data_IF_040095310525
#
_entry.id   IF_040095310525
#
_cell.length_a   1.000
_cell.length_b   1.000
_cell.length_c   1.000
_cell.angle_alpha   90.00
_cell.angle_beta   90.00
_cell.angle_gamma   90.00
#
_symmetry.space_group_name_H-M   'P 1'
#
loop_
_entity.id
_entity.type
_entity.pdbx_description
1 polymer ?
#
# COMPACT_ATOMS: atom_id res chain seq x y z
N UNK A 1 -13.55 23.02 14.09
CA UNK A 1 -13.55 22.15 13.15
C UNK A 1 -15.52 21.96 12.44
N UNK A 2 -15.36 20.96 12.12
CA UNK A 2 -17.31 20.08 11.12
C UNK A 2 -17.29 20.07 11.94
N UNK A 3 -18.77 20.25 12.68
CA UNK A 3 -19.43 19.56 13.88
C UNK A 3 -19.90 18.15 13.38
N UNK A 4 -19.56 17.68 12.32
CA UNK A 4 -19.95 16.19 11.59
C UNK A 4 -19.31 16.05 10.37
N UNK A 5 -19.17 14.57 10.51
CA UNK A 5 -18.39 14.18 9.34
C UNK A 5 -18.83 14.58 7.72
N UNK A 6 -17.68 15.29 7.10
CA UNK A 6 -18.24 15.42 5.73
C UNK A 6 -17.63 14.23 4.84
N UNK A 7 -18.57 14.02 3.98
CA UNK A 7 -18.78 13.09 2.45
C UNK A 7 -17.82 14.19 1.17
N UNK A 8 -16.62 13.80 0.85
CA UNK A 8 -16.97 13.79 -0.66
C UNK A 8 -17.72 12.94 -1.83
N UNK A 9 -18.47 13.49 -2.41
CA UNK A 9 -19.28 12.60 -3.33
C UNK A 9 -18.76 13.19 -5.08
N UNK A 10 -17.67 12.70 -5.23
CA UNK A 10 -16.92 12.32 -6.83
C UNK A 10 -17.68 11.81 -7.84
N UNK A 11 -18.09 12.49 -8.76
CA UNK A 11 -18.57 11.84 -10.20
C UNK A 11 -18.90 12.67 -11.07
N UNK A 12 -19.02 12.07 -12.47
CA UNK A 12 -19.01 11.92 -13.50
C UNK A 12 -20.41 13.01 -13.97
N UNK A 13 -20.39 14.12 -13.87
CA UNK A 13 -22.08 14.51 -13.79
C UNK A 13 -22.90 14.91 -14.78
N UNK A 14 -22.02 15.04 -15.75
CA UNK A 14 -22.71 15.19 -17.25
C UNK A 14 -23.26 13.79 -17.49
N UNK A 15 -22.95 12.94 -16.89
CA UNK A 15 -23.83 11.52 -17.17
C UNK A 15 -24.86 11.07 -16.09
N UNK A 16 -23.92 11.32 -14.98
CA UNK A 16 -24.39 10.39 -13.73
C UNK A 16 -25.14 11.38 -12.51
N UNK A 17 -25.73 12.57 -13.26
CA UNK A 17 -26.57 13.34 -12.38
C UNK A 17 -27.28 12.99 -11.31
N UNK A 18 -28.21 12.47 -11.53
CA UNK A 18 -29.69 11.99 -11.00
C UNK A 18 -29.26 10.57 -9.85
N UNK A 19 -28.14 9.79 -10.27
CA UNK A 19 -27.82 8.64 -9.49
C UNK A 19 -26.92 9.50 -7.99
N UNK A 20 -25.75 10.68 -8.46
CA UNK A 20 -24.85 11.00 -7.59
C UNK A 20 -26.15 12.01 -6.69
N UNK A 21 -27.13 12.29 -6.91
CA UNK A 21 -28.16 13.72 -6.31
C UNK A 21 -29.02 12.11 -5.61
N UNK A 22 -29.17 10.99 -6.13
CA UNK A 22 -30.11 10.15 -5.40
C UNK A 22 -29.06 9.58 -4.03
N UNK A 23 -27.51 9.15 -4.39
CA UNK A 23 -27.07 9.06 -3.44
C UNK A 23 -26.67 9.96 -2.02
N UNK A 24 -26.38 11.23 -2.44
CA UNK A 24 -26.41 12.44 -1.81
C UNK A 24 -27.51 12.15 -0.88
N UNK A 25 -28.91 12.63 -1.60
CA UNK A 25 -30.11 12.16 -0.78
C UNK A 25 -29.89 11.60 0.66
N UNK A 26 -29.87 10.09 -0.14
CA UNK A 26 -29.56 9.16 1.08
C UNK A 26 -28.71 8.98 2.26
N UNK A 27 -27.47 9.60 1.83
CA UNK A 27 -26.37 10.01 2.91
C UNK A 27 -27.01 11.35 3.58
N UNK A 28 -27.57 12.82 3.04
CA UNK A 28 -28.05 13.58 4.55
C UNK A 28 -29.51 13.45 4.95
N UNK A 29 -30.38 12.09 4.20
CA UNK A 29 -31.49 11.74 5.57
C UNK A 29 -31.46 10.56 6.74
N UNK A 30 -29.47 10.74 6.16
CA UNK A 30 -29.02 9.38 7.49
C UNK A 30 -29.44 9.65 8.81
N UNK A 31 -30.59 9.50 9.49
CA UNK A 31 -30.89 9.82 10.64
C UNK A 31 -30.18 8.97 11.83
N UNK A 32 -29.15 8.36 11.66
CA UNK A 32 -28.24 7.66 12.41
C UNK A 32 -27.04 8.61 12.60
N UNK A 33 -26.56 9.30 12.09
CA UNK A 33 -25.23 10.12 11.62
C UNK A 33 -25.48 11.65 11.02
N UNK A 34 -25.70 12.16 11.36
CA UNK A 34 -25.82 13.74 10.51
C UNK A 34 -24.54 13.78 9.77
N UNK A 35 -25.05 13.56 8.55
CA UNK A 35 -23.70 13.74 7.07
C UNK A 35 -23.55 14.80 6.49
N UNK A 36 -22.30 15.83 6.05
CA UNK A 36 -22.62 16.88 5.12
C UNK A 36 -21.82 16.22 3.97
N UNK A 37 -22.43 16.24 2.75
CA UNK A 37 -21.69 16.05 1.13
C UNK A 37 -21.40 17.59 0.74
N UNK A 38 -20.11 16.80 0.44
CA UNK A 38 -19.36 18.29 -0.92
C UNK A 38 -19.71 17.48 -2.24
N UNK A 39 -20.10 18.15 -3.35
CA UNK A 39 -20.16 17.46 -4.23
C UNK A 39 -18.81 18.14 -5.02
N UNK A 40 -18.00 16.97 -6.02
CA UNK A 40 -17.21 17.35 -7.10
C UNK A 40 -17.34 16.74 -8.30
N UNK A 41 -17.31 17.71 -9.51
CA UNK A 41 -17.79 17.30 -10.85
C UNK A 41 -16.19 16.59 -11.14
N UNK A 42 -16.51 15.87 -11.73
CA UNK A 42 -14.87 14.93 -12.94
C UNK A 42 -15.77 14.82 -14.24
N UNK A 43 -16.69 14.85 -14.57
CA UNK A 43 -17.36 14.98 -16.13
C UNK A 43 -16.79 15.17 -16.75
N UNK A 44 -17.60 14.77 -17.97
CA UNK A 44 -16.46 15.52 -19.98
C UNK A 44 -17.00 16.86 -19.78
N UNK A 45 -18.15 17.14 -19.50
CA UNK A 45 -18.88 18.38 -20.04
C UNK A 45 -19.26 18.77 -18.18
N UNK A 46 -18.40 20.24 -17.69
CA UNK A 46 -19.55 20.76 -16.41
C UNK A 46 -20.66 20.57 -16.16
N UNK A 47 -21.26 19.77 -15.55
CA UNK A 47 -22.45 19.74 -14.91
C UNK A 47 -23.40 21.45 -14.59
N UNK A 48 -24.38 22.06 -14.93
CA UNK A 48 -24.72 23.72 -14.19
C UNK A 48 -25.14 23.49 -13.41
N UNK A 49 -25.40 22.96 -11.79
CA UNK A 49 -26.01 23.28 -10.81
C UNK A 49 -25.37 23.71 -10.15
N UNK A 50 -25.76 24.56 -9.53
CA UNK A 50 -25.46 25.69 -8.07
C UNK A 50 -25.45 24.43 -7.00
N UNK A 51 -25.49 23.63 -7.20
CA UNK A 51 -25.00 22.25 -5.71
C UNK A 51 -24.32 22.34 -6.33
N UNK A 52 -23.53 22.03 -6.79
CA UNK A 52 -22.22 21.32 -6.68
C UNK A 52 -21.08 22.84 -6.27
N UNK A 53 -20.72 22.56 -5.09
CA UNK A 53 -19.65 22.71 -4.26
C UNK A 53 -17.77 23.10 -5.27
N UNK A 54 -17.58 21.89 -5.65
CA UNK A 54 -16.29 21.79 -6.09
C UNK A 54 -16.84 21.61 -7.81
N UNK A 55 -16.59 22.71 -8.55
CA UNK A 55 -16.74 22.91 -9.82
C UNK A 55 -15.84 21.93 -10.73
N UNK A 56 -15.79 21.45 -12.28
CA UNK A 56 -15.10 20.79 -12.58
C UNK A 56 -13.90 21.17 -13.15
N UNK A 57 -12.94 21.14 -12.82
CA UNK A 57 -11.48 21.52 -13.45
C UNK A 57 -10.92 22.73 -14.22
N UNK A 58 -11.80 22.43 -15.51
CA UNK A 58 -12.41 23.49 -16.28
C UNK A 58 -12.64 24.57 -16.01
N UNK A 59 -13.11 25.03 -14.99
CA UNK A 59 -14.09 25.99 -14.49
C UNK A 59 -13.28 26.81 -13.41
N UNK A 60 -12.13 25.89 -12.93
CA UNK A 60 -11.17 26.94 -12.07
C UNK A 60 -10.35 27.67 -12.56
N UNK A 61 -10.37 28.96 -12.05
CA UNK A 61 -9.32 30.02 -12.48
C UNK A 61 -8.30 30.11 -11.54
N UNK A 62 -8.30 29.36 -10.49
CA UNK A 62 -7.01 29.72 -9.66
C UNK A 62 -5.44 28.53 -9.98
N UNK A 63 -5.32 28.20 -11.01
CA UNK A 63 -4.28 27.24 -11.65
C UNK A 63 -3.86 28.28 -12.71
N UNK A 64 -4.53 29.41 -13.27
CA UNK A 64 -4.23 30.18 -13.97
C UNK A 64 -2.67 31.08 -14.22
N UNK A 65 -1.87 30.72 -13.37
CA UNK A 65 -0.63 31.42 -12.70
C UNK A 65 0.42 30.67 -12.74
N UNK A 66 1.10 30.06 -13.74
CA UNK A 66 2.47 30.04 -14.41
C UNK A 66 2.47 29.29 -15.30
N UNK A 67 3.48 29.52 -16.62
CA UNK A 67 3.68 28.80 -17.43
C UNK A 67 2.92 28.62 -18.83
N UNK A 68 2.92 29.62 -19.59
CA UNK A 68 3.11 29.42 -21.00
C UNK A 68 1.20 29.22 -21.52
N UNK A 69 0.94 29.42 -22.88
CA UNK A 69 -0.26 29.55 -23.04
C UNK A 69 -0.72 28.28 -23.69
N UNK A 70 -1.15 27.28 -22.25
CA UNK A 70 -1.38 25.86 -22.61
C UNK A 70 -3.06 26.02 -22.95
N UNK A 71 -3.46 25.18 -23.65
CA UNK A 71 -4.73 25.46 -24.58
C UNK A 71 -5.43 24.73 -23.78
N UNK A 72 -6.47 25.46 -23.48
CA UNK A 72 -7.64 24.63 -22.68
C UNK A 72 -8.10 23.28 -23.05
N UNK A 73 -7.89 22.56 -22.21
CA UNK A 73 -8.06 21.03 -22.38
C UNK A 73 -9.21 20.61 -22.65
N UNK A 74 -9.46 20.59 -23.91
CA UNK A 74 -11.02 20.14 -24.24
C UNK A 74 -11.65 19.25 -24.00
N UNK A 75 -11.71 18.73 -23.06
CA UNK A 75 -12.55 16.98 -22.34
C UNK A 75 -13.77 16.15 -22.97
N UNK A 76 -14.37 17.49 -23.80
CA UNK A 76 -14.93 16.60 -24.40
C UNK A 76 -14.68 15.78 -25.59
N UNK A 77 -13.74 16.25 -26.48
CA UNK A 77 -13.17 15.37 -27.51
C UNK A 77 -11.51 14.84 -27.07
N UNK A 78 -10.97 14.89 -25.69
CA UNK A 78 -9.95 13.63 -25.67
C UNK A 78 -10.40 12.41 -25.96
N UNK A 79 -9.57 11.84 -26.31
CA UNK A 79 -9.57 10.31 -26.08
C UNK A 79 -10.03 9.57 -24.86
N UNK A 80 -10.67 8.52 -24.39
CA UNK A 80 -10.87 7.91 -23.19
C UNK A 80 -9.67 8.22 -22.25
N UNK A 81 -8.49 7.26 -22.80
CA UNK A 81 -7.43 6.90 -21.62
C UNK A 81 -6.85 8.65 -21.91
N UNK A 82 -6.88 9.41 -22.30
CA UNK A 82 -5.84 10.42 -22.11
C UNK A 82 -6.73 11.48 -21.60
N UNK A 83 -7.89 11.40 -21.53
CA UNK A 83 -9.10 12.17 -20.76
C UNK A 83 -9.06 11.61 -19.13
N UNK A 84 -9.25 10.26 -18.75
CA UNK A 84 -8.84 9.56 -17.46
C UNK A 84 -7.93 10.12 -17.02
N UNK A 85 -6.13 10.13 -17.58
CA UNK A 85 -4.90 10.78 -17.45
C UNK A 85 -5.79 12.20 -16.79
N UNK A 86 -5.64 13.12 -17.73
CA UNK A 86 -5.54 14.70 -17.92
C UNK A 86 -6.93 14.78 -16.49
N UNK A 87 -8.00 14.23 -16.31
CA UNK A 87 -9.17 14.34 -15.24
C UNK A 87 -8.15 14.24 -14.18
N UNK A 88 -8.01 13.07 -13.69
CA UNK A 88 -7.25 12.86 -12.25
C UNK A 88 -6.33 13.57 -11.90
N UNK A 89 -5.31 13.64 -13.07
CA UNK A 89 -3.87 14.82 -12.92
C UNK A 89 -4.83 15.89 -12.39
N UNK A 90 -5.63 16.78 -12.61
CA UNK A 90 -6.19 18.10 -12.40
C UNK A 90 -6.81 17.65 -11.31
N UNK A 91 -7.83 17.03 -11.04
CA UNK A 91 -8.50 16.45 -9.69
C UNK A 91 -8.05 15.93 -8.49
N UNK A 92 -6.78 15.40 -8.96
CA UNK A 92 -6.36 15.12 -7.16
C UNK A 92 -6.00 16.03 -6.71
N UNK A 93 -4.90 16.97 -6.92
CA UNK A 93 -4.58 18.00 -6.24
C UNK A 93 -5.85 18.67 -4.96
N UNK A 94 -6.76 18.74 -5.21
CA UNK A 94 -8.09 19.60 -4.51
C UNK A 94 -8.26 18.61 -3.36
N UNK A 95 -8.64 17.46 -4.08
CA UNK A 95 -8.98 16.40 -3.45
C UNK A 95 -7.52 15.98 -2.10
N UNK A 96 -6.43 16.33 -2.51
CA UNK A 96 -5.29 15.93 -1.41
C UNK A 96 -5.44 17.23 -0.55
N UNK A 97 -5.76 18.28 -1.03
CA UNK A 97 -5.57 19.63 -0.18
C UNK A 97 -6.94 19.48 0.64
N UNK A 98 -8.50 18.81 0.66
CA UNK A 98 -9.57 18.79 0.71
C UNK A 98 -9.41 17.75 2.24
N UNK A 99 -8.51 16.78 2.24
CA UNK A 99 -8.09 15.72 3.19
C UNK A 99 -6.94 16.26 3.93
N UNK A 100 -5.78 16.81 3.72
CA UNK A 100 -4.74 17.98 4.53
C UNK A 100 -5.54 19.14 5.19
N UNK A 101 -6.19 19.33 4.58
CA UNK A 101 -7.55 20.47 5.66
C UNK A 101 -8.57 20.24 6.31
N UNK A 102 -7.92 18.67 6.50
CA UNK A 102 -9.27 17.97 7.43
C UNK A 102 -10.70 18.07 6.90
N UNK A 103 -10.89 18.83 5.63
CA UNK A 103 -12.80 18.75 5.19
C UNK A 103 -13.30 18.18 4.76
N UNK A 104 -12.82 17.05 4.52
CA UNK A 104 -13.42 15.78 4.26
C UNK A 104 -13.01 14.52 5.01
N UNK A 105 -13.95 13.43 5.08
CA UNK A 105 -14.02 12.32 6.04
C UNK A 105 -14.01 10.94 5.09
N UNK A 106 -14.62 11.03 4.34
CA UNK A 106 -14.84 10.34 3.67
C UNK A 106 -15.10 10.51 2.04
N UNK A 107 -14.51 9.35 1.23
CA UNK A 107 -15.03 10.06 -0.23
C UNK A 107 -15.59 8.77 -1.05
N UNK A 108 -16.87 9.13 -1.54
CA UNK A 108 -17.90 8.11 -2.45
C UNK A 108 -17.74 8.29 -3.95
N UNK A 109 -17.74 7.29 -4.96
CA UNK A 109 -18.05 7.48 -6.10
C UNK A 109 -19.16 6.23 -6.57
N UNK A 110 -19.74 6.81 -7.95
CA UNK A 110 -20.56 5.36 -8.40
C UNK A 110 -19.82 5.58 -10.28
N UNK A 111 -19.57 4.95 -10.73
CA UNK A 111 -19.99 4.73 -12.17
C UNK A 111 -19.66 3.63 -12.74
N UNK A 112 -19.80 3.23 -14.11
CA UNK A 112 -19.26 2.22 -15.07
C UNK A 112 -17.69 2.25 -14.87
N UNK A 113 -16.85 1.51 -16.01
CA UNK A 113 -15.63 1.40 -16.29
C UNK A 113 -14.65 2.71 -16.38
N UNK A 114 -14.91 3.78 -16.88
CA UNK A 114 -14.55 4.87 -17.15
C UNK A 114 -14.38 5.93 -16.17
N UNK A 115 -15.97 5.95 -15.31
CA UNK A 115 -16.16 6.81 -14.18
C UNK A 115 -15.56 6.17 -12.86
N UNK A 116 -15.43 4.64 -12.58
CA UNK A 116 -14.64 3.36 -11.83
C UNK A 116 -13.01 3.96 -11.70
N UNK A 117 -12.50 4.12 -13.40
CA UNK A 117 -10.94 4.22 -13.18
C UNK A 117 -10.24 5.68 -12.99
N UNK A 118 -11.66 6.70 -13.38
CA UNK A 118 -11.19 8.24 -12.58
C UNK A 118 -11.60 8.24 -11.42
N UNK A 119 -12.70 7.84 -10.54
CA UNK A 119 -12.66 8.06 -9.09
C UNK A 119 -11.62 7.09 -8.35
N UNK A 120 -11.42 6.13 -8.97
CA UNK A 120 -10.63 5.38 -7.80
C UNK A 120 -8.66 5.44 -8.06
N UNK A 121 -8.84 6.35 -9.38
CA UNK A 121 -7.53 6.48 -9.10
C UNK A 121 -7.17 8.41 -8.35
N UNK A 122 -8.56 8.84 -8.70
CA UNK A 122 -8.07 10.41 -7.43
C UNK A 122 -8.00 9.88 -6.20
N UNK A 123 -9.11 8.29 -5.53
CA UNK A 123 -8.91 7.96 -4.55
C UNK A 123 -7.56 7.43 -4.18
N UNK A 124 -6.34 6.44 -5.07
CA UNK A 124 -5.97 6.51 -4.77
C UNK A 124 -4.72 6.91 -4.51
N UNK A 125 -4.20 8.36 -5.18
CA UNK A 125 -3.29 9.51 -5.70
C UNK A 125 -3.10 10.57 -4.33
N UNK A 126 -4.56 10.44 -4.19
CA UNK A 126 -5.08 11.96 -3.10
C UNK A 126 -5.11 11.25 -1.73
N UNK A 127 -5.34 10.10 -1.39
CA UNK A 127 -5.76 9.86 0.24
C UNK A 127 -4.72 9.13 0.26
N UNK A 128 -4.76 8.88 1.67
CA UNK A 128 -3.85 7.90 2.47
C UNK A 128 -4.75 6.51 2.78
N UNK A 129 -3.81 5.13 3.15
CA UNK A 129 -4.28 4.10 3.24
C UNK A 129 -5.25 4.16 4.94
N UNK A 130 -6.23 3.97 5.25
CA UNK A 130 -6.79 3.99 6.09
C UNK A 130 -7.88 5.18 5.75
N UNK A 131 -7.86 5.82 5.36
CA UNK A 131 -8.49 7.24 5.15
C UNK A 131 -10.52 6.49 4.55
N UNK A 132 -11.75 6.23 4.51
CA UNK A 132 -12.73 5.73 4.02
C UNK A 132 -12.80 6.43 2.64
N UNK A 133 -12.78 5.46 1.58
CA UNK A 133 -12.93 5.11 0.53
C UNK A 133 -13.88 4.32 -0.11
N UNK A 134 -15.05 4.45 -0.93
CA UNK A 134 -15.88 3.36 -0.79
C UNK A 134 -16.55 4.47 -2.59
N UNK A 135 -16.40 2.80 -3.62
CA UNK A 135 -16.64 3.08 -5.39
C UNK A 135 -17.70 2.16 -5.51
N UNK A 136 -19.12 3.06 -5.86
CA UNK A 136 -20.01 1.93 -6.52
C UNK A 136 -20.02 1.79 -7.83
N UNK A 137 -19.16 0.42 -8.14
CA UNK A 137 -19.10 0.18 -9.59
C UNK A 137 -19.36 -1.15 -10.51
N UNK A 138 -19.79 -0.66 -11.73
CA UNK A 138 -20.18 -1.99 -12.67
C UNK A 138 -19.15 -2.95 -13.12
N UNK A 139 -18.25 -2.83 -12.64
CA UNK A 139 -16.99 -3.39 -12.61
C UNK A 139 -16.74 -4.43 -11.18
N UNK A 140 -17.42 -4.35 -10.68
CA UNK A 140 -16.99 -4.93 -9.06
C UNK A 140 -16.64 -6.43 -8.52
N UNK A 141 -17.57 -6.83 -9.95
CA UNK A 141 -17.79 -8.37 -10.55
C UNK A 141 -16.98 -9.30 -11.28
N UNK A 142 -15.65 -8.76 -10.83
CA UNK A 142 -14.25 -8.84 -12.34
C UNK A 142 -13.41 -8.75 -11.79
N UNK A 143 -12.25 -9.10 -12.66
CA UNK A 143 -10.33 -8.05 -11.72
C UNK A 143 -11.02 -6.67 -11.55
N UNK A 144 -10.62 -6.67 -10.12
CA UNK A 144 -10.66 -5.29 -9.76
C UNK A 144 -9.14 -4.62 -8.92
N UNK A 145 -8.37 -5.71 -9.30
CA UNK A 145 -6.88 -5.26 -9.36
C UNK A 145 -6.31 -3.90 -9.63
N UNK A 146 -6.24 -4.06 -10.87
CA UNK A 146 -6.44 -2.48 -11.40
C UNK A 146 -7.06 -1.10 -10.91
N UNK A 147 -7.98 -1.31 -10.26
CA UNK A 147 -9.13 -0.02 -9.48
C UNK A 147 -8.26 -0.38 -8.00
N UNK A 148 -8.30 -0.94 -7.09
CA UNK A 148 -7.81 -0.96 -5.94
C UNK A 148 -6.26 -0.78 -5.60
N UNK A 149 -5.38 -1.59 -6.17
CA UNK A 149 -3.68 -1.32 -7.01
C UNK A 149 -3.57 -1.96 -4.87
N UNK A 150 -2.55 -1.03 -4.38
CA UNK A 150 -1.80 -1.30 -2.87
C UNK A 150 -2.77 -0.61 -1.99
N UNK A 151 -4.45 -0.26 -2.26
CA UNK A 151 -4.38 0.26 -1.37
C UNK A 151 -6.65 -0.19 -0.74
N UNK A 152 -7.02 0.61 0.35
CA UNK A 152 -7.74 -0.17 0.75
C UNK A 152 -9.18 0.32 0.89
N UNK A 153 -9.58 0.61 -1.09
CA UNK A 153 -10.84 1.20 -1.53
C UNK A 153 -11.53 0.02 -1.53
N UNK A 154 -12.96 0.29 -0.83
CA UNK A 154 -14.14 -0.57 -0.79
C UNK A 154 -14.78 -0.39 -1.91
N UNK A 155 -14.84 -1.80 -2.90
CA UNK A 155 -15.90 -2.02 -4.19
C UNK A 155 -17.01 -2.65 -3.89
N UNK A 156 -17.95 -1.72 -4.36
CA UNK A 156 -19.64 -2.41 -4.06
C UNK A 156 -20.36 -2.69 -5.74
N UNK A 157 -20.47 -3.61 -5.99
CA UNK A 157 -20.52 -3.86 -7.29
C UNK A 157 -22.53 -3.35 -7.45
N UNK A 158 -22.54 -2.58 -8.79
CA UNK A 158 -23.59 -1.83 -8.67
C UNK A 158 -24.84 -2.83 -9.55
N UNK A 159 -24.49 -3.76 -9.71
CA UNK A 159 -25.76 -5.13 -10.23
C UNK A 159 -25.91 -4.94 -11.83
N UNK A 160 -26.42 -3.84 -11.51
CA UNK A 160 -26.86 -3.41 -13.05
C UNK A 160 -26.24 -1.80 -13.15
N UNK A 161 -26.08 -2.08 -14.89
CA UNK A 161 -25.80 -0.23 -15.25
C UNK A 161 -26.12 0.94 -14.54
N UNK A 162 -25.03 2.09 -14.44
CA UNK A 162 -25.38 2.77 -13.88
C UNK A 162 -25.58 3.78 -15.08
N UNK A 163 -27.07 3.84 -15.19
CA UNK A 163 -27.71 4.27 -16.90
C UNK A 163 -29.25 4.73 -15.99
N UNK A 164 -29.47 5.62 -15.07
CA UNK A 164 -30.65 6.35 -14.92
C UNK A 164 -31.10 5.28 -13.61
N UNK A 165 -32.09 5.64 -12.68
CA UNK A 165 -32.94 5.16 -11.62
C UNK A 165 -33.48 4.06 -12.05
N UNK A 166 -33.72 2.89 -11.32
CA UNK A 166 -34.31 2.22 -10.65
C UNK A 166 -34.26 1.23 -9.65
N UNK A 167 -35.10 0.64 -9.61
CA UNK A 167 -35.49 -0.48 -7.95
C UNK A 167 -34.17 -0.95 -7.62
N UNK A 168 -33.47 -1.68 -7.86
CA UNK A 168 -31.90 -2.34 -7.78
C UNK A 168 -31.60 -1.31 -7.43
N UNK A 169 -31.01 -0.61 -8.24
CA UNK A 169 -29.72 0.32 -8.22
C UNK A 169 -29.87 1.61 -7.11
N UNK A 170 -31.67 1.56 -7.14
CA UNK A 170 -31.83 2.78 -5.71
C UNK A 170 -31.46 1.68 -4.56
N UNK A 171 -31.68 0.32 -4.61
CA UNK A 171 -31.28 -0.54 -3.20
C UNK A 171 -29.97 -0.41 -3.15
N UNK A 172 -28.97 -0.06 -4.27
CA UNK A 172 -28.05 -0.91 -4.26
C UNK A 172 -27.40 0.66 -3.91
N UNK A 173 -27.55 1.77 -4.06
CA UNK A 173 -27.15 3.46 -3.53
C UNK A 173 -27.09 3.34 -2.29
N UNK A 174 -28.70 2.97 -1.55
CA UNK A 174 -28.84 3.30 -0.52
C UNK A 174 -28.30 2.68 0.60
N UNK A 175 -27.46 1.28 0.40
CA UNK A 175 -26.75 0.71 0.93
C UNK A 175 -25.18 1.13 1.08
N UNK A 176 -24.98 1.94 -0.37
CA UNK A 176 -23.78 2.57 -0.81
C UNK A 176 -23.89 3.62 0.73
N UNK A 177 -24.98 4.61 0.18
CA UNK A 177 -24.79 5.73 1.36
C UNK A 177 -24.97 5.19 2.82
N UNK A 178 -25.40 4.12 3.29
CA UNK A 178 -24.96 3.55 4.60
C UNK A 178 -23.89 3.52 4.96
N UNK A 179 -23.03 2.18 4.41
CA UNK A 179 -22.04 2.18 4.45
C UNK A 179 -20.89 3.20 4.48
N UNK A 180 -20.53 4.47 3.41
CA UNK A 180 -20.52 5.12 3.18
C UNK A 180 -20.69 6.13 4.56
N UNK A 181 -21.57 6.17 5.15
CA UNK A 181 -21.87 7.10 6.20
C UNK A 181 -21.31 6.69 7.41
N UNK A 182 -21.33 4.99 7.55
CA UNK A 182 -20.56 4.80 8.71
C UNK A 182 -19.17 4.63 8.85
N UNK A 183 -18.22 4.82 7.63
CA UNK A 183 -16.96 4.39 7.39
C UNK A 183 -16.56 6.05 7.95
N UNK A 184 -17.46 7.31 6.95
CA UNK A 184 -16.99 8.18 7.82
C UNK A 184 -17.29 8.96 9.02
N UNK A 185 -18.47 8.51 9.81
CA UNK A 185 -18.79 8.65 11.33
C UNK A 185 -17.67 8.19 12.01
N UNK A 186 -16.86 6.36 11.54
CA UNK A 186 -15.91 6.41 12.41
C UNK A 186 -14.34 6.66 12.68
N UNK A 187 -14.51 6.90 10.96
CA UNK A 187 -12.79 7.63 11.46
C UNK A 187 -13.35 9.25 11.70
N UNK A 188 -14.54 10.35 11.52
CA UNK A 188 -14.18 11.13 12.02
C UNK A 188 -14.20 10.99 13.73
N UNK A 189 -14.79 10.22 14.59
CA UNK A 189 -14.65 10.18 15.52
C UNK A 189 -13.05 9.87 16.27
N UNK A 190 -12.56 9.08 15.41
CA UNK A 190 -11.16 8.73 15.44
C UNK A 190 -10.07 9.99 15.62
N UNK A 191 -10.47 10.93 14.75
CA UNK A 191 -10.22 12.51 14.43
C UNK A 191 -10.05 12.94 16.26
N UNK A 192 -10.83 13.04 16.20
CA UNK A 192 -11.87 14.00 17.54
C UNK A 192 -11.04 13.28 19.03
N UNK A 193 -11.15 11.69 18.93
CA UNK A 193 -10.64 11.06 20.12
C UNK A 193 -8.94 11.40 19.92
N UNK A 194 -8.14 11.61 18.70
CA UNK A 194 -6.51 11.70 18.87
C UNK A 194 -6.50 13.34 19.34
N UNK A 195 -7.49 14.17 19.01
CA UNK A 195 -7.48 15.65 19.36
C UNK A 195 -7.77 15.92 20.88
N UNK A 196 -8.29 15.25 20.87
CA UNK A 196 -8.80 15.24 22.90
C UNK A 196 -7.95 14.19 23.66
N UNK A 197 -7.32 13.48 23.18
CA UNK A 197 -6.21 13.28 24.18
C UNK A 197 -4.92 14.21 24.04
N UNK A 198 -4.72 15.06 23.30
CA UNK A 198 -3.65 16.03 22.85
C UNK A 198 -4.26 17.52 24.23
N UNK A 199 -5.31 17.80 24.63
CA UNK A 199 -6.00 18.86 25.15
C UNK A 199 -6.22 18.19 26.88
N UNK A 200 -5.22 18.04 27.53
CA UNK A 200 -5.69 17.05 28.95
C UNK A 200 -5.31 18.42 29.72
N UNK A 201 -5.65 20.22 30.20
CA UNK A 201 -5.79 20.10 31.21
C UNK A 201 -7.12 21.27 31.46
N UNK A 202 -7.93 20.53 32.21
CA UNK A 202 -9.36 21.23 32.32
C UNK A 202 -10.80 20.83 32.86
N UNK A 203 -10.57 19.58 34.09
CA UNK A 203 -11.72 19.46 35.55
C UNK A 203 -12.85 18.46 35.09
N UNK A 204 -12.96 17.73 35.73
CA UNK A 204 -14.69 16.63 35.96
C UNK A 204 -14.22 15.09 35.90
N UNK A 205 -13.80 15.50 37.77
CA UNK A 205 -13.71 13.76 38.08
C UNK A 205 -15.26 13.64 38.67
N UNK A 206 -15.42 12.25 38.17
CA UNK A 206 -15.98 11.26 38.81
C UNK A 206 -16.01 10.41 37.75
N UNK A 207 -15.77 8.90 38.82
CA UNK A 207 -16.40 7.98 38.10
C UNK A 207 -16.00 7.13 36.77
N UNK A 208 -14.80 7.43 36.00
CA UNK A 208 -14.14 6.52 35.35
C UNK A 208 -12.35 6.00 35.55
N UNK A 209 -12.12 5.77 36.76
CA UNK A 209 -10.81 5.72 37.01
C UNK A 209 -9.95 4.16 36.89
N UNK A 210 -11.04 2.97 37.01
CA UNK A 210 -10.14 1.47 37.08
C UNK A 210 -10.09 0.76 35.69
N UNK A 211 -10.20 0.81 34.93
CA UNK A 211 -9.86 -0.21 33.81
C UNK A 211 -9.08 0.87 32.54
N UNK A 212 -8.87 2.02 32.37
CA UNK A 212 -8.11 2.09 31.26
C UNK A 212 -6.91 3.19 31.56
N UNK A 213 -6.18 3.07 32.61
CA UNK A 213 -5.29 4.06 33.04
C UNK A 213 -3.58 3.20 32.54
N UNK A 214 -3.34 2.67 31.85
CA UNK A 214 -2.14 1.65 31.70
C UNK A 214 -1.61 1.71 29.64
N UNK A 215 -2.09 2.27 29.06
CA UNK A 215 -1.41 1.89 27.52
C UNK A 215 -0.82 2.86 26.73
N UNK A 216 -1.14 4.26 26.79
CA UNK A 216 -1.13 5.47 25.88
C UNK A 216 -0.40 6.50 26.78
N UNK A 217 0.78 6.61 27.17
CA UNK A 217 1.67 7.87 28.09
C UNK A 217 2.92 7.46 26.96
N UNK A 218 3.20 8.31 25.98
CA UNK A 218 4.51 8.68 25.47
C UNK A 218 5.55 7.50 25.44
N UNK A 219 5.26 6.04 24.52
CA UNK A 219 5.98 5.63 24.35
C UNK A 219 6.27 5.69 22.68
N UNK A 220 7.72 5.93 22.66
CA UNK A 220 8.27 6.37 21.34
C UNK A 220 8.10 4.75 20.42
N UNK A 221 7.10 4.49 20.00
CA UNK A 221 6.73 3.33 19.18
C UNK A 221 6.88 3.63 17.90
N UNK A 222 8.18 2.46 17.58
CA UNK A 222 8.95 2.28 16.29
C UNK A 222 7.97 1.33 15.17
N UNK A 223 7.46 2.11 13.90
CA UNK A 223 6.82 1.06 13.05
C UNK A 223 7.76 0.18 12.12
N UNK A 224 7.67 -1.02 12.44
CA UNK A 224 8.80 -1.55 11.80
C UNK A 224 8.11 -2.56 10.40
N UNK A 225 8.41 -2.66 9.44
CA UNK A 225 7.90 -3.04 8.00
C UNK A 225 8.62 -4.70 7.61
N UNK A 226 8.25 -6.01 7.61
CA UNK A 226 9.16 -7.14 7.52
C UNK A 226 8.31 -7.73 6.09
N UNK A 227 9.22 -7.98 5.40
CA UNK A 227 8.46 -8.94 4.22
C UNK A 227 8.95 -10.60 4.39
N UNK A 228 7.84 -11.32 3.90
CA UNK A 228 7.18 -12.96 4.70
C UNK A 228 6.96 -13.71 3.27
N UNK A 229 7.38 -14.42 3.06
CA UNK A 229 7.01 -15.81 2.25
C UNK A 229 6.50 -17.17 2.69
N UNK A 230 6.07 -18.05 2.81
CA UNK A 230 5.46 -19.23 3.53
C UNK A 230 7.45 -19.84 3.48
N UNK A 231 7.84 -20.27 2.59
CA UNK A 231 9.38 -20.52 2.61
C UNK A 231 10.45 -19.42 3.36
N UNK A 232 9.77 -18.44 4.07
CA UNK A 232 10.69 -17.65 5.06
C UNK A 232 10.35 -17.27 6.09
N UNK A 233 8.87 -17.86 6.38
CA UNK A 233 8.19 -17.50 8.09
C UNK A 233 8.60 -18.06 8.95
N UNK A 234 9.42 -19.05 9.04
CA UNK A 234 10.24 -18.84 10.56
C UNK A 234 11.57 -17.90 10.65
N UNK A 235 12.19 -17.80 9.44
CA UNK A 235 12.89 -16.67 9.82
C UNK A 235 12.30 -15.15 10.44
N UNK A 236 11.29 -15.23 9.67
CA UNK A 236 10.31 -14.08 9.83
C UNK A 236 10.15 -13.77 11.64
N UNK A 237 9.61 -14.78 11.78
CA UNK A 237 8.70 -15.01 12.65
C UNK A 237 9.95 -14.74 13.94
N UNK A 238 11.24 -15.35 13.77
CA UNK A 238 12.32 -15.56 14.94
C UNK A 238 12.68 -13.65 14.43
N UNK A 239 12.97 -13.02 13.62
CA UNK A 239 12.86 -11.32 13.55
C UNK A 239 12.22 -10.79 13.87
N UNK A 240 10.96 -10.63 14.22
CA UNK A 240 9.47 -10.34 14.83
C UNK A 240 9.99 -10.90 16.77
N UNK A 241 10.30 -11.55 16.79
CA UNK A 241 10.56 -11.98 18.09
C UNK A 241 11.46 -11.59 18.57
N UNK A 242 12.68 -11.16 17.77
CA UNK A 242 13.60 -10.27 18.32
C UNK A 242 13.72 -9.30 18.86
N UNK A 243 13.13 -8.62 17.61
CA UNK A 243 12.93 -7.13 18.18
C UNK A 243 11.61 -6.79 18.64
N UNK A 244 10.75 -7.80 19.26
CA UNK A 244 9.87 -7.12 19.90
C UNK A 244 10.10 -7.74 21.52
N UNK A 245 11.05 -8.90 21.36
CA UNK A 245 12.28 -8.66 22.68
C UNK A 245 12.75 -7.63 23.33
N UNK A 246 13.49 -7.21 22.17
CA UNK A 246 14.55 -6.29 22.44
C UNK A 246 13.59 -4.79 22.57
N UNK A 247 13.02 -4.54 21.97
CA UNK A 247 12.16 -2.89 22.43
C UNK A 247 10.59 -3.22 22.83
N UNK A 248 10.40 -4.06 23.18
CA UNK A 248 9.13 -4.41 24.01
C UNK A 248 9.13 -4.91 25.26
N UNK A 249 10.50 -5.37 25.85
CA UNK A 249 10.69 -6.18 26.89
C UNK A 249 12.37 -6.10 27.58
N UNK A 250 12.61 -5.49 27.97
CA UNK A 250 14.04 -5.21 28.60
C UNK A 250 14.69 -6.58 29.32
N UNK A 251 15.95 -6.27 29.05
CA UNK A 251 16.61 -7.57 28.80
C UNK A 251 16.85 -8.23 30.28
N UNK A 252 16.03 -7.52 31.62
CA UNK A 252 15.55 -7.58 33.07
C UNK A 252 14.26 -8.12 33.16
N UNK A 253 13.19 -7.86 32.08
CA UNK A 253 12.27 -7.78 32.02
C UNK A 253 11.17 -6.50 32.49
N UNK A 254 12.52 -5.18 33.32
CA UNK A 254 11.45 -4.35 32.87
C UNK A 254 11.03 -3.80 31.55
N UNK A 255 9.80 -2.68 31.90
CA UNK A 255 9.56 -2.19 30.58
C UNK A 255 10.70 -0.69 30.51
N UNK A 256 10.86 -1.08 28.96
CA UNK A 256 11.68 -0.09 28.15
C UNK A 256 10.96 1.32 27.82
N UNK A 257 11.51 2.64 27.82
CA UNK A 257 10.77 3.83 27.48
C UNK A 257 10.51 3.65 25.87
N UNK A 258 11.12 2.80 24.60
CA UNK A 258 10.73 2.34 23.88
C UNK A 258 9.71 1.67 23.41
N UNK A 259 9.15 1.35 22.49
CA UNK A 259 8.27 -0.07 21.70
C UNK A 259 8.53 0.07 20.37
N UNK A 260 8.01 -1.18 20.09
CA UNK A 260 7.73 -1.37 18.63
C UNK A 260 6.22 -1.68 17.97
N UNK A 261 6.40 -1.80 16.88
CA UNK A 261 5.02 -2.79 16.46
C UNK A 261 5.62 -2.87 14.94
N UNK A 262 5.37 -4.18 14.82
CA UNK A 262 5.94 -4.90 13.19
C UNK A 262 4.56 -5.14 12.47
N UNK A 263 4.87 -4.94 11.32
CA UNK A 263 3.74 -4.99 10.48
C UNK A 263 4.64 -6.32 9.41
N UNK A 264 3.76 -7.06 9.35
CA UNK A 264 4.02 -7.73 8.07
C UNK A 264 3.55 -7.96 7.02
N UNK A 265 4.69 -7.94 5.83
CA UNK A 265 3.83 -7.88 4.35
C UNK A 265 4.17 -8.95 3.57
N UNK A 266 2.88 -9.70 2.96
CA UNK A 266 3.27 -10.74 2.18
C UNK A 266 3.66 -11.02 1.27
N UNK A 267 5.13 -11.44 0.48
CA UNK A 267 5.51 -10.67 -0.84
C UNK A 267 5.09 -11.22 -2.18
N UNK A 268 3.56 -10.91 -2.15
CA UNK A 268 3.02 -11.26 -3.44
C UNK A 268 2.68 -10.30 -4.74
N UNK A 269 3.58 -9.72 -4.41
CA UNK A 269 3.46 -8.20 -5.18
C UNK A 269 2.62 -7.11 -4.52
N UNK A 270 1.51 -7.61 -4.26
CA UNK A 270 0.83 -6.35 -3.81
C UNK A 270 1.05 -6.03 -2.38
N UNK A 271 1.84 -6.79 -1.55
CA UNK A 271 2.53 -6.60 0.03
C UNK A 271 3.88 -6.22 -0.20
N UNK A 272 4.66 -6.19 -1.27
CA UNK A 272 5.79 -5.48 -1.28
C UNK A 272 5.61 -3.75 -1.76
N UNK A 273 4.21 -3.61 -2.96
CA UNK A 273 3.63 -2.23 -3.02
C UNK A 273 3.42 -1.64 -1.99
N UNK A 274 2.51 -2.42 -0.98
CA UNK A 274 1.55 -1.99 -0.06
C UNK A 274 2.86 -1.08 0.98
N UNK A 275 3.70 -2.28 1.22
CA UNK A 275 5.25 -1.60 2.29
C UNK A 275 5.46 -0.26 1.81
N UNK A 276 5.83 -0.17 0.77
CA UNK A 276 6.55 0.77 -0.08
C UNK A 276 5.59 1.97 -0.56
N UNK A 277 4.42 1.89 -0.53
CA UNK A 277 3.26 3.34 -0.45
C UNK A 277 3.58 3.46 1.56
N UNK A 278 3.34 2.85 2.27
CA UNK A 278 3.35 3.11 3.98
C UNK A 278 4.75 3.92 4.35
N UNK A 279 5.82 3.42 3.19
CA UNK A 279 7.15 4.03 3.33
C UNK A 279 6.87 5.49 2.91
N UNK A 280 6.58 5.85 2.00
CA UNK A 280 6.38 7.10 1.12
C UNK A 280 5.55 7.97 2.45
N UNK A 281 4.36 7.25 2.67
CA UNK A 281 3.18 7.69 3.45
C UNK A 281 3.74 8.11 5.08
N UNK A 282 4.99 7.76 4.96
CA UNK A 282 5.56 7.88 6.45
C UNK A 282 5.09 7.24 7.72
N UNK A 283 4.45 6.13 7.59
CA UNK A 283 3.16 5.36 8.49
C UNK A 283 4.72 4.20 8.76
N UNK A 284 5.93 3.74 8.28
CA UNK A 284 7.02 3.34 8.42
C UNK A 284 8.11 3.73 8.78
N UNK A 285 8.45 3.24 10.22
CA UNK A 285 10.08 4.43 10.03
C UNK A 285 11.30 3.33 10.10
N UNK A 286 11.45 1.90 9.87
CA UNK A 286 12.13 1.16 9.53
C UNK A 286 11.49 -0.24 8.84
N UNK A 287 13.00 -0.87 7.90
CA UNK A 287 12.71 -1.94 7.45
C UNK A 287 13.10 -2.88 7.50
N UNK A 288 12.76 -4.46 7.64
CA UNK A 288 13.41 -5.89 7.39
C UNK A 288 12.90 -6.37 6.32
N UNK A 289 13.45 -6.27 4.92
CA UNK A 289 13.24 -6.86 3.63
C UNK A 289 13.76 -8.06 3.66
N UNK A 290 13.32 -9.39 4.77
CA UNK A 290 13.53 -10.06 4.76
C UNK A 290 13.36 -11.30 3.26
N UNK A 291 12.38 -10.77 2.74
CA UNK A 291 11.98 -11.72 1.92
C UNK A 291 11.74 -11.26 0.15
N UNK A 292 12.63 -11.13 -1.09
CA UNK A 292 12.69 -10.12 -2.07
C UNK A 292 12.28 -10.69 -3.42
N UNK A 293 11.47 -11.93 -3.11
CA UNK A 293 11.00 -12.38 -3.95
C UNK A 293 10.52 -12.27 -4.98
N UNK A 294 9.86 -10.90 -4.96
CA UNK A 294 8.75 -9.98 -5.71
C UNK A 294 9.79 -9.88 -6.78
N UNK A 295 11.28 -9.46 -6.87
CA UNK A 295 11.87 -9.21 -7.43
C UNK A 295 12.52 -9.94 -8.62
N UNK A 296 12.26 -11.35 -8.28
CA UNK A 296 12.70 -12.20 -9.10
C UNK A 296 11.09 -12.87 -10.34
N UNK A 297 10.23 -12.13 -9.72
CA UNK A 297 8.82 -12.17 -10.73
C UNK A 297 8.79 -11.24 -11.61
N UNK A 298 9.27 -9.88 -10.68
CA UNK A 298 9.50 -8.92 -11.78
C UNK A 298 10.44 -8.98 -13.15
N UNK A 299 11.77 -9.59 -12.77
CA UNK A 299 12.76 -9.76 -13.25
C UNK A 299 12.62 -10.78 -14.43
N UNK A 300 11.73 -11.77 -13.54
CA UNK A 300 11.31 -13.41 -14.73
C UNK A 300 9.99 -13.54 -15.53
N UNK A 301 9.43 -12.35 -14.84
CA UNK A 301 7.92 -12.61 -15.37
C UNK A 301 6.89 -13.80 -14.90
N UNK A 302 7.10 -13.49 -13.61
CA UNK A 302 5.95 -14.13 -12.41
C UNK A 302 5.20 -13.36 -12.34
N UNK A 303 4.13 -14.10 -11.36
CA UNK A 303 2.24 -13.36 -11.55
C UNK A 303 2.81 -13.08 -10.29
N UNK A 304 3.57 -12.55 -9.29
CA UNK A 304 3.54 -11.70 -8.36
C UNK A 304 4.55 -10.54 -7.92
N UNK A 305 4.71 -9.63 -9.49
CA UNK A 305 5.35 -8.92 -9.02
C UNK A 305 5.21 -7.16 -8.63
N UNK A 306 6.02 -6.88 -7.46
CA UNK A 306 6.09 -5.72 -6.93
C UNK A 306 5.96 -4.75 -7.76
N UNK A 307 6.40 -4.46 -9.05
CA UNK A 307 6.64 -3.75 -10.16
C UNK A 307 7.71 -3.44 -9.91
N UNK A 308 8.56 -2.18 -10.92
CA UNK A 308 10.29 -1.89 -11.37
C UNK A 308 10.18 -1.02 -9.79
N UNK A 309 9.38 -0.25 -9.18
CA UNK A 309 9.68 0.60 -7.89
C UNK A 309 9.90 -0.58 -6.49
N UNK A 310 10.08 -1.85 -6.97
CA UNK A 310 10.64 -2.33 -5.80
C UNK A 310 12.19 -1.96 -5.14
N UNK A 311 12.03 -1.95 -3.81
CA UNK A 311 12.88 -1.43 -2.55
C UNK A 311 13.66 0.35 -3.23
N UNK A 312 12.54 0.78 -3.78
CA UNK A 312 12.56 1.95 -3.81
C UNK A 312 12.76 3.06 -2.44
N UNK A 313 11.89 2.60 -1.91
CA UNK A 313 10.72 3.85 -0.96
C UNK A 313 11.83 3.93 0.01
N UNK A 314 12.34 2.77 0.75
CA UNK A 314 13.33 3.14 1.37
C UNK A 314 14.43 3.95 1.42
N UNK A 315 14.90 3.32 0.30
CA UNK A 315 16.28 4.27 -0.08
C UNK A 315 15.96 5.46 -0.46
N UNK A 316 15.32 6.02 -0.79
CA UNK A 316 14.66 7.42 -1.10
C UNK A 316 14.63 8.02 0.18
N UNK A 317 13.85 7.70 1.01
CA UNK A 317 13.26 8.40 2.22
C UNK A 317 14.42 8.52 3.26
N UNK A 318 15.51 7.44 3.00
CA UNK A 318 16.63 7.29 4.26
C UNK A 318 16.34 6.33 5.46
N UNK A 319 15.01 5.97 5.44
CA UNK A 319 14.68 5.09 6.39
C UNK A 319 15.86 3.91 6.48
N UNK A 320 15.81 3.17 7.83
CA UNK A 320 16.56 2.47 8.18
C UNK A 320 16.32 0.83 7.66
N UNK A 321 16.93 0.55 6.68
CA UNK A 321 17.31 -1.05 5.85
C UNK A 321 18.13 -1.77 5.97
N UNK A 322 17.27 -3.08 6.88
CA UNK A 322 18.13 -4.19 6.54
C UNK A 322 17.55 -4.93 5.35
N UNK A 323 17.90 -5.36 3.89
CA UNK A 323 17.97 -6.22 2.77
C UNK A 323 18.41 -7.25 3.05
N UNK A 324 17.79 -8.49 2.97
CA UNK A 324 18.11 -9.86 2.12
C UNK A 324 17.53 -10.48 1.06
N UNK A 325 17.86 -11.61 0.88
CA UNK A 325 17.24 -12.09 -0.14
C UNK A 325 16.42 -13.54 -0.28
N UNK A 326 15.38 -13.66 0.68
CA UNK A 326 14.78 -14.72 0.58
C UNK A 326 13.75 -14.98 -0.31
N UNK A 327 13.95 -16.52 -0.72
CA UNK A 327 13.05 -16.29 -1.71
C UNK A 327 13.47 -16.25 -2.98
N UNK A 328 14.27 -15.58 -3.18
CA UNK A 328 14.73 -15.34 -4.82
C UNK A 328 15.57 -16.43 -5.28
N UNK A 329 15.74 -17.72 -4.70
CA UNK A 329 15.47 -18.79 -5.60
C UNK A 329 14.30 -19.38 -6.12
N UNK A 330 13.03 -18.85 -6.32
CA UNK A 330 12.11 -18.68 -6.89
C UNK A 330 11.18 -17.62 -7.82
N UNK A 331 10.59 -18.13 -9.08
CA UNK A 331 9.55 -17.47 -9.41
C UNK A 331 7.66 -18.12 -9.82
N UNK A 332 7.24 -17.37 -9.09
CA UNK A 332 5.84 -17.69 -8.54
C UNK A 332 5.11 -17.74 -10.36
N UNK A 333 3.93 -18.63 -10.55
CA UNK A 333 3.19 -18.52 -11.28
C UNK A 333 2.07 -19.79 -10.97
N UNK A 334 0.63 -19.53 -11.52
CA UNK A 334 -0.35 -20.14 -11.52
C UNK A 334 -0.58 -21.47 -11.24
N UNK A 335 -1.39 -21.75 -11.77
CA UNK A 335 -1.83 -23.78 -12.02
C UNK A 335 -0.95 -23.80 -12.89
N UNK A 336 -0.52 -25.26 -12.92
CA UNK A 336 0.08 -25.74 -13.95
C UNK A 336 0.53 -25.27 -15.81
N UNK A 337 -0.81 -25.44 -15.76
CA UNK A 337 -0.87 -25.26 -17.31
C UNK A 337 -1.01 -23.63 -17.37
N UNK A 338 -0.27 -22.80 -16.66
CA UNK A 338 -0.62 -21.05 -16.80
C UNK A 338 1.21 -21.01 -16.79
N UNK A 339 2.30 -21.88 -16.30
CA UNK A 339 3.45 -21.54 -16.25
C UNK A 339 3.63 -21.79 -17.59
N UNK A 340 4.37 -20.43 -18.44
CA UNK A 340 4.93 -20.61 -19.62
C UNK A 340 6.07 -21.25 -19.89
N UNK A 341 5.82 -21.66 -21.30
CA UNK A 341 6.31 -22.77 -22.52
C UNK A 341 8.16 -22.26 -22.02
N UNK A 342 8.32 -21.53 -21.71
CA UNK A 342 10.15 -21.28 -21.82
C UNK A 342 10.49 -21.91 -20.47
N UNK A 343 9.37 -22.23 -19.54
CA UNK A 343 10.30 -22.70 -18.21
C UNK A 343 9.85 -24.66 -18.15
N UNK A 344 9.33 -25.27 -19.44
CA UNK A 344 8.95 -26.68 -19.48
C UNK A 344 10.46 -27.85 -18.65
N UNK A 345 11.28 -27.43 -19.15
CA UNK A 345 12.61 -27.94 -18.88
C UNK A 345 12.92 -27.59 -17.74
N UNK A 346 12.89 -26.43 -16.85
CA UNK A 346 13.07 -26.20 -15.37
C UNK A 346 12.59 -27.13 -14.57
N UNK A 347 13.79 -26.86 -13.33
CA UNK A 347 13.02 -27.20 -12.16
C UNK A 347 11.53 -26.75 -11.65
N UNK A 348 10.69 -27.68 -11.72
CA UNK A 348 9.06 -26.97 -11.26
C UNK A 348 9.20 -27.44 -10.43
N UNK A 349 7.83 -27.04 -8.65
CA UNK A 349 7.46 -27.70 -7.44
C UNK A 349 5.93 -27.00 -7.79
N UNK A 350 4.90 -28.09 -7.65
CA UNK A 350 3.77 -27.46 -7.41
C UNK A 350 3.28 -27.42 -5.94
N UNK A 351 3.69 -26.23 -5.22
CA UNK A 351 3.62 -25.64 -4.21
C UNK A 351 2.00 -26.09 -3.38
N UNK A 352 0.99 -25.72 -4.08
CA UNK A 352 -0.31 -25.87 -3.98
C UNK A 352 -1.26 -26.13 -5.36
N UNK A 353 -2.56 -26.79 -5.74
CA UNK A 353 -3.20 -26.71 -6.59
C UNK A 353 -3.67 -25.22 -7.47
N UNK A 354 -3.05 -24.72 -6.86
CA UNK A 354 -2.98 -22.85 -7.49
C UNK A 354 -1.91 -22.13 -7.89
N UNK A 355 -0.70 -22.57 -7.32
CA UNK A 355 0.34 -22.25 -7.21
C UNK A 355 1.70 -23.33 -7.97
N UNK A 356 2.50 -22.75 -8.83
CA UNK A 356 3.79 -23.91 -9.11
C UNK A 356 4.42 -22.84 -9.13
N UNK A 357 5.85 -22.89 -8.93
CA UNK A 357 7.13 -22.11 -8.28
C UNK A 357 8.34 -22.84 -9.49
N UNK A 358 8.98 -21.87 -9.98
CA UNK A 358 9.89 -22.32 -10.91
C UNK A 358 11.60 -22.02 -9.88
N UNK A 359 12.81 -22.86 -9.51
CA UNK A 359 13.70 -22.75 -9.51
C UNK A 359 14.76 -21.95 -10.62
N UNK A 360 14.79 -20.60 -9.65
CA UNK A 360 15.72 -19.51 -10.64
C UNK A 360 17.00 -20.52 -10.88
N UNK A 361 17.62 -20.06 -12.26
CA UNK A 361 18.88 -20.12 -12.56
C UNK A 361 20.06 -19.10 -12.94
N UNK A 362 21.05 -19.08 -12.73
CA UNK A 362 22.32 -18.55 -12.82
C UNK A 362 22.23 -17.18 -13.58
N UNK A 363 21.63 -17.02 -14.79
CA UNK A 363 21.42 -15.77 -15.41
C UNK A 363 20.38 -14.82 -14.42
N UNK A 364 18.85 -15.73 -14.39
CA UNK A 364 18.55 -15.00 -13.81
C UNK A 364 18.49 -14.39 -11.93
N UNK A 365 19.14 -15.05 -11.59
CA UNK A 365 20.13 -14.97 -10.40
C UNK A 365 20.74 -13.04 -10.30
N UNK A 366 21.97 -13.80 -11.04
CA UNK A 366 22.07 -12.37 -11.52
C UNK A 366 21.53 -11.00 -12.08
N UNK A 367 20.54 -11.33 -12.57
CA UNK A 367 19.22 -9.78 -12.86
C UNK A 367 18.81 -9.44 -11.89
N UNK A 368 18.60 -10.45 -11.02
CA UNK A 368 17.94 -10.05 -9.71
C UNK A 368 18.76 -9.11 -8.40
N UNK A 369 20.10 -9.72 -8.58
CA UNK A 369 21.43 -8.99 -7.88
C UNK A 369 21.74 -7.88 -8.39
N UNK A 370 21.57 -7.62 -9.71
CA UNK A 370 21.71 -6.14 -10.91
C UNK A 370 20.68 -4.88 -10.43
N UNK A 371 19.09 -5.87 -10.14
CA UNK A 371 18.13 -5.08 -9.88
C UNK A 371 18.18 -4.37 -8.40
N UNK A 372 18.37 -4.93 -7.69
CA UNK A 372 18.76 -5.32 -6.09
C UNK A 372 19.29 -3.89 -5.79
N UNK A 373 20.95 -4.19 -6.58
CA UNK A 373 21.72 -3.43 -6.47
C UNK A 373 21.52 -1.98 -7.22
N UNK A 374 21.01 -2.03 -8.12
CA UNK A 374 20.45 -0.62 -9.03
C UNK A 374 19.92 -0.03 -7.57
N UNK A 375 18.80 -0.31 -7.28
CA UNK A 375 17.82 0.17 -6.21
C UNK A 375 18.53 0.88 -5.32
N UNK A 376 19.56 -0.07 -4.81
CA UNK A 376 19.99 0.13 -3.24
C UNK A 376 21.13 1.19 -3.37
N UNK A 377 22.11 1.38 -4.95
CA UNK A 377 22.75 2.34 -5.21
C UNK A 377 22.17 3.78 -5.08
N UNK A 378 20.89 3.39 -5.18
CA UNK A 378 20.24 5.14 -5.17
C UNK A 378 19.51 5.89 -3.60
N UNK A 379 20.10 5.01 -2.77
CA UNK A 379 20.09 5.31 -1.67
C UNK A 379 20.52 6.82 -1.12
N UNK A 380 19.52 7.59 -0.59
CA UNK A 380 19.74 9.19 -0.13
C UNK A 380 20.93 8.75 0.93
N UNK A 381 21.07 7.72 1.52
CA UNK A 381 21.58 7.58 3.25
C UNK A 381 22.25 6.03 3.05
N UNK A 382 22.69 5.97 2.16
CA UNK A 382 23.24 4.21 2.08
C UNK A 382 24.11 3.93 3.24
N UNK A 383 24.33 4.69 4.63
CA UNK A 383 25.05 4.20 5.91
C UNK A 383 24.01 3.74 6.73
N UNK A 384 22.29 4.13 6.00
CA UNK A 384 21.31 3.37 6.80
C UNK A 384 20.84 1.70 5.79
N UNK A 385 21.59 1.36 5.21
CA UNK A 385 20.94 0.33 4.39
C UNK A 385 22.16 -0.94 4.75
N UNK A 386 21.51 -1.63 4.81
CA UNK A 386 22.56 -3.22 5.20
C UNK A 386 22.01 -4.38 4.32
N UNK A 387 23.15 -5.05 3.29
CA UNK A 387 22.43 -6.23 2.81
C UNK A 387 23.03 -7.51 3.31
N UNK A 388 21.95 -8.46 4.34
CA UNK A 388 22.36 -9.35 4.57
C UNK A 388 22.25 -10.71 4.17
N UNK A 389 23.49 -11.56 3.39
CA UNK A 389 22.96 -12.67 2.46
C UNK A 389 22.76 -14.01 3.79
N UNK A 390 22.15 -14.65 3.45
CA UNK A 390 22.09 -16.35 3.75
C UNK A 390 22.86 -17.35 3.40
N UNK A 391 23.49 -17.36 3.60
CA UNK A 391 25.11 -18.51 2.39
C UNK A 391 23.98 -19.67 2.98
N UNK A 392 23.72 -20.06 3.99
CA UNK A 392 23.14 -21.51 4.24
C UNK A 392 21.59 -21.81 3.75
N UNK A 393 21.38 -20.56 3.02
CA UNK A 393 20.16 -21.02 1.92
C UNK A 393 19.19 -19.49 1.82
N UNK A 394 18.71 -19.80 0.58
CA UNK A 394 17.55 -18.86 0.26
C UNK A 394 15.89 -18.97 0.73
N UNK A 395 15.84 -20.26 1.07
CA UNK A 395 14.07 -20.23 1.46
C UNK A 395 14.20 -22.07 1.97
N UNK A 396 13.11 -22.57 2.81
CA UNK A 396 12.47 -23.72 3.36
C UNK A 396 13.17 -24.75 2.04
N UNK A 397 13.05 -24.13 0.55
CA UNK A 397 13.37 -25.26 -0.51
C UNK A 397 15.00 -25.11 -0.84
N UNK A 398 15.65 -23.86 -0.59
CA UNK A 398 16.90 -23.91 -0.91
C UNK A 398 17.75 -24.08 0.17
N UNK A 399 17.44 -25.26 0.99
CA UNK A 399 18.92 -25.46 1.79
C UNK A 399 19.51 -27.10 1.92
N UNK A 400 20.19 -27.20 2.03
CA UNK A 400 21.08 -28.79 2.09
C UNK A 400 20.26 -29.90 2.17
N UNK A 401 19.89 -30.38 0.92
CA UNK A 401 19.26 -31.91 1.00
C UNK A 401 17.38 -31.23 0.53
N UNK A 402 17.14 -30.06 0.22
CA UNK A 402 15.96 -29.79 -0.30
C UNK A 402 16.00 -29.80 -1.39
N UNK A 403 14.73 -29.74 -2.54
CA UNK A 403 14.43 -29.45 -3.79
C UNK A 403 15.31 -28.48 -4.72
N UNK A 404 15.27 -27.73 -4.07
CA UNK A 404 15.70 -26.27 -4.71
C UNK A 404 17.00 -26.00 -4.31
N UNK A 405 17.81 -26.72 -3.76
CA UNK A 405 19.48 -26.83 -2.93
C UNK A 405 20.15 -26.62 -3.99
N UNK A 406 20.87 -25.24 -4.36
CA UNK A 406 21.96 -24.50 -5.13
C UNK A 406 23.01 -23.99 -4.85
N UNK A 407 23.67 -24.08 -4.43
CA UNK A 407 24.61 -23.10 -3.51
C UNK A 407 25.22 -23.11 -4.63
N UNK A 408 25.60 -23.11 -6.17
CA UNK A 408 25.96 -22.52 -6.89
C UNK A 408 25.72 -21.59 -7.88
N UNK A 409 24.37 -21.66 -7.66
CA UNK A 409 23.10 -20.82 -8.37
C UNK A 409 22.96 -19.81 -7.46
N UNK A 410 23.14 -20.40 -6.20
CA UNK A 410 23.06 -19.03 -4.90
C UNK A 410 23.95 -17.95 -4.70
N UNK A 411 25.71 -18.92 -5.19
CA UNK A 411 26.92 -17.74 -5.46
C UNK A 411 26.72 -16.83 -6.27
N UNK A 412 26.07 -17.00 -7.62
CA UNK A 412 25.68 -16.12 -9.09
C UNK A 412 24.89 -15.00 -8.08
N UNK A 413 23.74 -15.35 -7.33
CA UNK A 413 23.17 -14.03 -6.80
C UNK A 413 24.24 -13.10 -5.80
N UNK A 414 24.32 -13.91 -4.55
CA UNK A 414 25.57 -12.98 -4.02
C UNK A 414 26.67 -12.66 -4.40
N UNK A 415 27.42 -13.18 -5.32
CA UNK A 415 28.68 -12.34 -6.09
C UNK A 415 28.29 -11.50 -6.66
N UNK A 416 27.13 -11.19 -7.48
CA UNK A 416 26.88 -10.20 -7.88
C UNK A 416 26.19 -8.97 -7.28
N UNK A 417 25.45 -8.78 -6.02
CA UNK A 417 25.12 -7.98 -5.29
C UNK A 417 26.18 -7.47 -4.73
N UNK A 418 27.64 -8.31 -4.52
CA UNK A 418 28.21 -7.63 -3.65
C UNK A 418 29.47 -6.88 -5.05
N UNK A 419 29.01 -7.29 -5.99
CA UNK A 419 30.12 -6.67 -7.20
C UNK A 419 29.70 -5.66 -7.67
N UNK A 420 28.11 -5.29 -7.61
CA UNK A 420 27.77 -4.06 -8.19
C UNK A 420 27.03 -3.48 -7.00
N UNK A 421 27.27 -3.29 -5.69
CA UNK A 421 27.40 -2.22 -3.96
C UNK A 421 28.56 -1.84 -3.86
N UNK A 422 29.39 -2.89 -4.69
CA UNK A 422 30.98 -1.98 -4.08
C UNK A 422 31.34 -0.96 -4.41
N UNK A 423 31.21 0.09 -3.76
CA UNK A 423 31.85 1.45 -4.11
C UNK A 423 30.17 2.32 -3.70
N UNK A 424 29.15 1.95 -3.06
CA UNK A 424 27.91 2.58 -3.14
C UNK A 424 27.75 2.91 -1.65
N UNK A 425 28.84 2.28 -1.07
CA UNK A 425 28.24 2.87 0.84
C UNK A 425 27.14 2.24 1.22
N UNK A 426 26.71 1.02 0.93
CA UNK A 426 25.91 0.39 0.91
C UNK A 426 26.72 -0.65 1.68
N UNK A 427 26.50 -1.27 2.99
CA UNK A 427 26.98 -2.27 3.60
C UNK A 427 26.62 -3.74 3.27
N UNK A 428 27.48 -4.47 2.92
CA UNK A 428 27.25 -6.21 2.33
C UNK A 428 27.99 -7.18 3.43
N UNK A 429 26.70 -8.06 3.75
CA UNK A 429 27.51 -8.67 4.98
C UNK A 429 26.67 -10.51 4.89
N UNK A 430 27.64 -11.40 4.65
CA UNK A 430 27.47 -12.63 4.26
C UNK A 430 27.29 -13.61 5.96
N UNK A 431 26.22 -14.21 5.98
CA UNK A 431 25.66 -15.07 7.31
C UNK A 431 26.04 -16.45 6.84
N UNK A 432 26.63 -17.37 7.67
CA UNK A 432 26.81 -18.65 7.04
C UNK A 432 25.53 -19.62 7.32
N UNK A 433 24.44 -18.60 8.07
CA UNK A 433 22.89 -19.51 8.30
C UNK A 433 22.20 -19.50 7.23
N UNK A 434 21.03 -19.97 6.69
CA UNK A 434 20.44 -19.96 6.07
C UNK A 434 18.95 -19.24 6.45
N UNK A 435 18.47 -18.66 5.49
CA UNK A 435 17.39 -17.56 6.36
C UNK A 435 16.38 -17.89 6.89
N UNK A 436 16.08 -18.91 7.03
CA UNK A 436 15.12 -19.61 8.26
C UNK A 436 15.95 -19.39 9.78
N UNK A 437 17.29 -20.12 9.74
CA UNK A 437 18.18 -20.13 10.88
C UNK A 437 18.05 -19.57 11.91
N UNK A 438 17.78 -19.23 13.54
CA UNK A 438 17.51 -18.52 14.47
C UNK A 438 19.04 -17.45 14.38
N UNK A 439 20.09 -18.35 14.60
CA UNK A 439 20.81 -17.28 14.41
C UNK A 439 21.11 -15.85 13.22
N UNK A 440 21.00 -15.84 12.27
CA UNK A 440 20.84 -15.40 10.90
C UNK A 440 19.53 -14.26 11.40
N UNK A 441 18.83 -14.75 11.90
CA UNK A 441 17.43 -13.80 12.17
C UNK A 441 17.85 -12.95 13.27
N UNK A 442 18.35 -13.18 14.23
CA UNK A 442 19.09 -12.26 15.42
C UNK A 442 20.11 -11.31 14.80
N UNK A 443 20.58 -11.92 14.00
CA UNK A 443 21.83 -11.17 13.38
C UNK A 443 21.25 -9.88 12.47
N UNK A 444 20.00 -10.13 11.69
CA UNK A 444 19.02 -9.29 11.29
C UNK A 444 18.42 -8.41 11.52
N UNK A 445 18.03 -8.90 12.99
CA UNK A 445 17.38 -8.22 13.85
C UNK A 445 18.75 -6.65 14.52
N UNK A 446 19.74 -7.20 14.88
CA UNK A 446 21.03 -6.52 15.88
C UNK A 446 20.91 -5.50 14.35
N UNK A 447 20.95 -6.13 13.22
CA UNK A 447 21.71 -4.68 11.91
C UNK A 447 20.37 -3.92 12.40
N UNK A 448 18.91 -3.91 11.92
CA UNK A 448 18.26 -3.03 12.28
C UNK A 448 18.70 -2.31 13.60
N UNK A 449 18.57 -2.52 14.42
CA UNK A 449 18.37 -1.81 15.92
C UNK A 449 20.04 -0.85 15.70
N UNK A 450 20.85 -1.32 15.11
CA UNK A 450 22.32 -0.55 14.75
C UNK A 450 21.95 0.94 13.89
N UNK A 451 20.90 0.55 12.66
CA UNK A 451 20.89 1.33 12.09
C UNK A 451 19.85 2.56 12.55
N UNK A 452 19.03 2.02 13.73
CA UNK A 452 18.01 2.87 14.32
C UNK A 452 18.98 3.60 14.96
N UNK A 453 19.90 3.81 16.05
CA UNK A 453 20.51 4.14 16.44
C UNK A 453 21.58 5.26 15.81
#
# INVERSE_FOLDING_TARGET
MSSHPTILLLGTFDTKWSECLYLRSQLTKNHYYPITTLLMDVGRTPHPSPLIDIPHPSLSQEEKIKEEEEEEDDYRHLPRNTYIHTITTAATPTVSRLYQDQKIHAILSLGGSCGTSIATTIMRDALPIGFPKLMVSTMTSGDVSPYIQETDITMMYSVVDVAGMNGILGGVLRNAAGAGAGMASSYFRYLNEMEGEGEGEGEGESERKDKNKNKNKNKNVKRIGITMFGVTTPGVTAVREYLEKYYNNGDDGNETEDGCEIYIFHATGAGGKAMERLIRENQLDAIVDLTTSEIVDECVGGVLSAGPGRLSAAAEKGIPQVVSLGACDMVNFGTPDTVPERFRDRLIYEHNPMVTIVRTNAEESRAVGRFLAEKLRQAVRPEKVVVVMPVGGLSMLDVKGQKFWDPEGDEELFGTVESALKGSGVRVVRHAGDVNGRGFAEGVGRELIQLMD
#
